data_IF_057800278316
#
_entry.id   IF_057800278316
#
_cell.length_a   1.000
_cell.length_b   1.000
_cell.length_c   1.000
_cell.angle_alpha   90.00
_cell.angle_beta   90.00
_cell.angle_gamma   90.00
#
_symmetry.space_group_name_H-M   'P 1'
#
loop_
_entity.id
_entity.type
_entity.pdbx_description
1 polymer ?
#
# COMPACT_ATOMS: atom_id res chain seq x y z
N UNK A 1 13.64 -47.17 -17.40
CA UNK A 1 13.78 -46.36 -16.41
C UNK A 1 13.79 -44.95 -16.98
N UNK A 2 14.94 -44.60 -17.69
CA UNK A 2 15.34 -43.26 -19.02
C UNK A 2 14.13 -42.96 -19.38
N UNK A 3 13.17 -43.43 -19.86
CA UNK A 3 11.69 -43.32 -20.64
C UNK A 3 10.66 -42.80 -19.41
N UNK A 4 10.52 -42.98 -18.40
CA UNK A 4 9.99 -42.00 -17.21
C UNK A 4 10.22 -41.12 -17.17
N UNK A 5 11.62 -40.56 -16.84
CA UNK A 5 11.83 -39.58 -16.23
C UNK A 5 11.68 -38.32 -17.22
N UNK A 6 11.99 -38.82 -18.74
CA UNK A 6 11.57 -37.88 -19.93
C UNK A 6 10.04 -37.45 -19.95
N UNK A 7 9.54 -37.82 -19.75
CA UNK A 7 7.77 -37.94 -19.58
C UNK A 7 7.66 -37.05 -18.21
N UNK A 8 8.07 -37.22 -17.32
CA UNK A 8 8.20 -36.62 -16.25
C UNK A 8 8.75 -35.38 -16.42
N UNK A 9 9.73 -35.36 -16.90
CA UNK A 9 10.21 -33.93 -17.23
C UNK A 9 9.87 -32.99 -18.43
N UNK A 10 9.51 -33.78 -19.08
CA UNK A 10 8.58 -32.97 -19.98
C UNK A 10 7.03 -32.31 -19.85
N UNK A 11 6.38 -33.09 -19.22
CA UNK A 11 5.25 -32.74 -18.49
C UNK A 11 5.15 -31.73 -17.08
N UNK A 12 6.39 -31.12 -16.28
CA UNK A 12 6.77 -30.45 -15.57
C UNK A 12 7.36 -29.05 -16.63
N UNK A 13 8.29 -29.02 -17.64
CA UNK A 13 8.33 -28.37 -18.54
C UNK A 13 7.17 -27.68 -19.18
N UNK A 14 6.08 -28.51 -19.58
CA UNK A 14 4.76 -27.93 -20.35
C UNK A 14 4.01 -27.20 -18.93
N UNK A 15 4.05 -27.47 -18.09
CA UNK A 15 2.95 -27.16 -16.91
C UNK A 15 3.39 -25.43 -16.73
N UNK A 16 5.16 -25.15 -16.13
CA UNK A 16 5.55 -24.18 -16.28
C UNK A 16 5.83 -23.00 -17.17
N UNK A 17 5.82 -23.60 -18.74
CA UNK A 17 5.21 -22.70 -19.95
C UNK A 17 4.12 -22.45 -19.64
N UNK A 18 3.03 -22.85 -19.83
CA UNK A 18 1.79 -22.92 -19.75
C UNK A 18 1.20 -21.74 -18.18
N UNK A 19 2.24 -22.03 -16.95
CA UNK A 19 1.86 -21.29 -16.07
C UNK A 19 2.59 -19.32 -16.31
N UNK A 20 3.86 -19.83 -16.95
CA UNK A 20 4.07 -18.32 -17.72
C UNK A 20 3.64 -17.51 -18.77
N UNK A 21 2.99 -17.97 -19.32
CA UNK A 21 1.54 -17.69 -20.59
C UNK A 21 0.64 -17.12 -19.75
N UNK A 22 -0.31 -17.85 -18.87
CA UNK A 22 -1.07 -17.15 -17.90
C UNK A 22 -0.96 -15.93 -17.31
N UNK A 23 0.56 -16.04 -16.22
CA UNK A 23 1.04 -15.11 -15.85
C UNK A 23 1.04 -13.50 -16.98
N UNK A 24 1.52 -13.80 -18.13
CA UNK A 24 1.70 -12.88 -18.72
C UNK A 24 0.46 -12.37 -19.52
N UNK A 25 -0.75 -13.29 -19.56
CA UNK A 25 -2.22 -12.42 -19.93
C UNK A 25 -2.72 -12.46 -18.64
N UNK A 26 -2.55 -12.33 -17.54
CA UNK A 26 -2.90 -11.67 -16.26
C UNK A 26 -2.51 -10.39 -16.00
N UNK A 27 -1.09 -9.94 -16.34
CA UNK A 27 -0.58 -8.69 -16.39
C UNK A 27 -0.56 -8.10 -17.32
N UNK A 28 -1.53 -8.35 -18.38
CA UNK A 28 -1.77 -7.67 -19.56
C UNK A 28 -3.26 -6.29 -19.17
N UNK A 29 -3.01 -5.50 -18.51
CA UNK A 29 -3.64 -4.32 -18.57
C UNK A 29 -3.79 -4.00 -20.13
N UNK A 30 -4.99 -3.83 -20.76
CA UNK A 30 -5.54 -3.32 -22.00
C UNK A 30 -5.24 -1.81 -21.62
N UNK A 31 -4.41 -1.15 -22.63
CA UNK A 31 -4.19 0.30 -22.78
C UNK A 31 -5.50 0.58 -23.91
N UNK A 32 -6.67 0.54 -23.26
CA UNK A 32 -7.18 1.54 -24.49
C UNK A 32 -7.07 3.21 -24.18
N UNK A 33 -7.35 3.95 -24.98
CA UNK A 33 -7.45 4.89 -24.65
C UNK A 33 -7.76 6.18 -23.50
N UNK A 34 -6.61 6.21 -22.66
CA UNK A 34 -6.83 6.47 -21.16
C UNK A 34 -6.96 8.04 -21.41
N UNK A 35 -8.48 8.49 -21.26
CA UNK A 35 -9.02 9.79 -20.77
C UNK A 35 -7.64 10.15 -19.81
N UNK A 36 -6.75 11.37 -19.72
CA UNK A 36 -6.43 11.35 -18.26
C UNK A 36 -7.22 11.83 -16.96
N UNK A 37 -7.82 10.73 -16.45
CA UNK A 37 -8.84 10.89 -15.60
C UNK A 37 -8.20 11.50 -14.28
N UNK A 38 -8.81 12.36 -13.54
CA UNK A 38 -7.73 13.37 -12.61
C UNK A 38 -7.85 12.35 -11.35
N UNK A 39 -6.64 12.13 -11.17
CA UNK A 39 -6.57 11.15 -9.95
C UNK A 39 -6.98 11.68 -8.41
N UNK A 40 -7.49 13.04 -8.37
CA UNK A 40 -8.26 13.89 -7.38
C UNK A 40 -9.93 13.42 -7.77
N UNK A 41 -9.73 12.90 -8.89
CA UNK A 41 -11.40 13.13 -9.35
C UNK A 41 -11.85 14.42 -9.97
N UNK A 42 -13.53 14.44 -9.51
CA UNK A 42 -14.03 16.19 -10.01
C UNK A 42 -13.73 16.73 -8.97
N UNK A 43 -13.02 17.82 -8.53
CA UNK A 43 -13.58 17.78 -7.81
C UNK A 43 -13.96 19.63 -7.42
N UNK A 44 -15.03 20.11 -7.46
CA UNK A 44 -16.00 21.63 -7.57
C UNK A 44 -15.49 22.69 -6.51
N UNK A 45 -15.25 22.29 -5.28
CA UNK A 45 -14.48 23.11 -4.29
C UNK A 45 -13.39 22.40 -3.85
N UNK A 46 -12.37 23.57 -3.20
CA UNK A 46 -11.37 24.12 -2.35
C UNK A 46 -10.96 22.52 -0.98
N UNK A 47 -12.49 22.37 -0.42
CA UNK A 47 -12.25 21.37 0.42
C UNK A 47 -12.60 20.32 0.28
N UNK A 48 -13.12 19.78 -1.34
CA UNK A 48 -13.10 18.78 -1.71
C UNK A 48 -11.47 18.08 -2.31
N UNK A 49 -10.59 19.24 -2.78
CA UNK A 49 -9.35 18.87 -3.04
C UNK A 49 -8.49 18.58 -1.93
N UNK A 50 -8.59 19.15 -0.65
CA UNK A 50 -7.69 18.85 0.13
C UNK A 50 -8.81 17.75 1.01
N UNK A 51 -9.38 17.18 1.17
CA UNK A 51 -10.36 16.08 1.71
C UNK A 51 -9.35 14.69 0.29
N UNK A 52 -10.04 14.69 -0.55
CA UNK A 52 -9.00 14.17 -1.68
C UNK A 52 -7.66 13.64 -1.70
N UNK A 53 -6.61 14.79 -1.40
CA UNK A 53 -5.40 14.64 -1.47
C UNK A 53 -5.57 13.94 -0.01
N UNK A 54 -6.05 14.45 1.30
CA UNK A 54 -5.65 13.35 2.22
C UNK A 54 -6.19 12.12 1.93
N UNK A 55 -7.27 11.80 1.53
CA UNK A 55 -7.33 10.53 0.75
C UNK A 55 -6.88 9.29 0.11
N UNK A 56 -5.96 10.12 -1.04
CA UNK A 56 -5.15 9.42 -1.63
C UNK A 56 -3.64 9.23 -0.86
N UNK A 57 -3.58 10.58 0.21
CA UNK A 57 -2.07 9.88 1.02
C UNK A 57 -2.73 8.67 2.05
N UNK A 58 -3.99 8.44 2.40
CA UNK A 58 -4.01 7.92 3.61
C UNK A 58 -4.17 6.65 2.59
N UNK A 59 -4.38 6.16 1.29
CA UNK A 59 -4.67 4.79 0.71
C UNK A 59 -3.05 4.27 0.56
N UNK A 60 -1.99 5.05 0.18
CA UNK A 60 -0.60 4.85 0.40
C UNK A 60 -0.04 4.60 1.88
N UNK A 61 -0.78 5.69 2.47
CA UNK A 61 0.13 5.92 3.91
C UNK A 61 0.02 4.98 4.86
N UNK A 62 -1.44 3.96 4.85
CA UNK A 62 -2.09 3.06 5.44
C UNK A 62 -1.06 1.62 5.43
N UNK A 63 -1.13 1.16 4.03
CA UNK A 63 -0.43 -0.01 4.00
C UNK A 63 1.01 0.38 4.51
N UNK A 64 1.88 1.32 4.19
CA UNK A 64 3.51 1.48 4.73
C UNK A 64 3.08 1.19 5.86
N UNK A 65 2.29 2.45 7.04
CA UNK A 65 2.33 1.97 8.13
C UNK A 65 2.32 0.49 8.61
N UNK A 66 1.07 0.10 7.67
CA UNK A 66 1.27 -1.92 8.13
C UNK A 66 3.17 -2.17 8.22
N UNK A 67 3.45 -2.16 7.07
CA UNK A 67 4.93 -2.50 6.82
C UNK A 67 5.99 -2.14 7.87
N UNK A 68 5.64 -0.85 8.31
CA UNK A 68 6.33 -0.43 9.60
C UNK A 68 6.37 -0.59 10.92
N UNK A 69 4.85 -1.08 11.08
CA UNK A 69 4.83 -1.68 12.56
C UNK A 69 4.93 -3.45 12.35
N UNK A 70 5.36 -3.75 11.22
CA UNK A 70 6.04 -5.54 10.98
C UNK A 70 7.54 -5.15 11.34
N UNK A 71 7.99 -4.25 10.30
CA UNK A 71 9.56 -3.87 10.94
C UNK A 71 9.70 -3.83 12.05
N UNK A 72 8.96 -2.41 13.01
CA UNK A 72 9.28 -2.33 14.40
C UNK A 72 9.10 -3.56 15.81
N UNK A 73 8.30 -4.62 14.85
CA UNK A 73 8.23 -5.81 15.49
C UNK A 73 9.13 -7.05 15.61
N UNK A 74 9.59 -7.08 14.07
CA UNK A 74 11.25 -7.43 14.11
C UNK A 74 12.15 -6.72 14.72
N UNK A 75 12.40 -5.78 14.95
CA UNK A 75 13.63 -4.73 15.56
C UNK A 75 13.41 -5.33 16.87
N UNK A 76 12.55 -5.56 18.01
CA UNK A 76 11.54 -6.12 18.80
C UNK A 76 12.52 -7.27 19.35
N UNK A 77 12.37 -8.29 18.34
CA UNK A 77 12.87 -9.92 18.38
C UNK A 77 13.96 -9.44 18.10
N UNK A 78 14.69 -9.05 17.45
CA UNK A 78 15.88 -9.11 17.07
C UNK A 78 16.93 -8.93 18.11
N UNK A 79 16.35 -7.34 18.97
CA UNK A 79 17.31 -6.78 19.96
C UNK A 79 18.02 -7.97 21.05
N UNK A 80 17.62 -9.17 21.39
CA UNK A 80 17.90 -9.48 22.13
C UNK A 80 18.73 -9.47 23.28
N UNK A 81 17.94 -8.84 23.90
CA UNK A 81 18.26 -7.78 25.36
C UNK A 81 19.63 -6.96 25.25
N UNK A 82 20.40 -6.66 24.18
CA UNK A 82 21.07 -5.62 23.69
C UNK A 82 20.09 -4.02 23.92
N UNK A 83 20.87 -3.33 25.13
CA UNK A 83 19.92 -1.90 25.13
C UNK A 83 19.72 -0.92 24.04
N UNK A 84 20.67 -0.74 23.31
CA UNK A 84 20.94 -0.04 21.80
C UNK A 84 19.85 -0.46 21.52
N UNK A 85 20.37 -1.86 20.32
CA UNK A 85 18.76 -2.23 19.48
C UNK A 85 17.52 -2.15 20.07
N UNK A 86 17.27 -2.41 21.83
CA UNK A 86 15.88 -2.03 21.90
C UNK A 86 15.07 -0.46 22.26
N UNK A 87 16.30 0.62 22.28
CA UNK A 87 16.07 1.47 21.76
C UNK A 87 16.03 1.72 20.48
N UNK A 88 16.33 1.37 19.75
CA UNK A 88 16.04 1.56 18.29
C UNK A 88 14.76 0.92 17.60
N UNK A 89 14.79 0.23 18.27
CA UNK A 89 13.53 -0.74 18.51
C UNK A 89 11.77 0.19 18.88
N UNK A 90 12.35 0.77 19.81
CA UNK A 90 11.38 1.25 20.57
C UNK A 90 10.97 2.71 20.14
N UNK A 91 11.92 3.70 19.66
CA UNK A 91 12.10 4.33 19.31
C UNK A 91 11.34 4.10 17.21
N UNK A 92 11.80 3.30 16.83
CA UNK A 92 11.02 3.09 15.79
C UNK A 92 9.24 2.45 15.65
N UNK A 93 9.32 2.05 16.59
CA UNK A 93 7.62 1.83 16.94
C UNK A 93 6.89 3.27 17.41
N UNK A 94 7.33 4.06 18.35
CA UNK A 94 6.93 5.21 18.73
C UNK A 94 6.20 6.55 17.44
N UNK A 95 8.10 6.60 16.48
CA UNK A 95 7.29 7.39 14.90
C UNK A 95 6.70 6.23 14.31
N UNK A 96 6.60 5.11 14.28
CA UNK A 96 5.29 4.68 13.29
C UNK A 96 4.20 4.87 13.85
N UNK A 97 4.02 4.59 15.15
CA UNK A 97 2.54 4.90 15.76
C UNK A 97 1.96 6.96 15.65
N UNK A 98 2.84 7.55 15.54
CA UNK A 98 3.08 8.69 15.44
C UNK A 98 2.57 9.24 13.88
N UNK A 99 3.70 8.51 13.12
CA UNK A 99 3.29 8.55 11.65
C UNK A 99 1.64 8.18 10.97
N UNK A 100 1.10 6.95 11.77
CA UNK A 100 -0.25 6.46 11.48
C UNK A 100 -1.11 7.09 11.86
N UNK A 101 -1.00 7.78 13.02
CA UNK A 101 -2.13 8.62 13.87
C UNK A 101 -1.65 9.81 13.04
N UNK A 102 -0.75 10.23 12.24
CA UNK A 102 -1.16 11.88 11.70
C UNK A 102 -1.78 11.52 10.22
N UNK A 103 -1.55 9.97 9.61
CA UNK A 103 -2.15 9.89 8.29
C UNK A 103 -3.70 9.94 8.29
N UNK A 104 -4.03 9.09 9.42
CA UNK A 104 -5.41 8.77 10.18
C UNK A 104 -6.08 10.19 10.23
N UNK A 105 -5.95 11.39 10.99
CA UNK A 105 -5.59 12.40 11.41
C UNK A 105 -5.70 13.95 10.21
N UNK A 106 -4.70 13.26 9.43
CA UNK A 106 -4.87 14.48 8.40
C UNK A 106 -6.25 14.31 7.51
N UNK A 107 -6.74 12.97 7.28
CA UNK A 107 -8.26 12.99 6.62
C UNK A 107 -9.18 13.18 7.47
N UNK A 108 -8.98 13.24 9.04
CA UNK A 108 -10.36 13.69 9.50
C UNK A 108 -10.11 14.99 9.46
N UNK A 109 -9.64 15.59 9.51
CA UNK A 109 -9.21 17.24 9.87
C UNK A 109 -9.67 17.64 8.03
N UNK A 110 -9.44 17.44 7.45
CA UNK A 110 -9.34 17.71 5.46
C UNK A 110 -11.12 17.17 5.38
N UNK A 111 -11.88 16.40 5.88
CA UNK A 111 -13.18 16.14 6.10
C UNK A 111 -14.19 17.18 7.03
N UNK A 112 -13.65 17.64 8.09
CA UNK A 112 -13.95 18.22 8.81
C UNK A 112 -14.17 19.72 8.36
N UNK A 113 -13.07 20.39 7.91
CA UNK A 113 -12.99 21.23 6.90
C UNK A 113 -13.72 21.47 5.69
N UNK A 114 -14.10 20.81 4.94
CA UNK A 114 -14.99 20.48 3.98
C UNK A 114 -15.93 20.37 4.16
N UNK A 115 -16.67 19.65 5.38
CA UNK A 115 -18.44 19.80 6.16
C UNK A 115 -18.51 21.29 6.08
N UNK A 116 -17.68 21.78 6.93
CA UNK A 116 -17.43 23.17 7.77
C UNK A 116 -17.85 24.64 6.13
N UNK A 117 -16.57 24.42 5.51
CA UNK A 117 -16.70 25.31 3.95
C UNK A 117 -17.95 24.96 3.24
N UNK A 118 -18.72 23.31 3.13
CA UNK A 118 -20.17 23.47 2.71
C UNK A 118 -21.22 24.14 3.54
N UNK A 119 -21.29 23.80 4.78
CA UNK A 119 -21.79 24.26 5.46
C UNK A 119 -22.26 26.04 5.60
N UNK A 120 -21.59 26.71 5.13
CA UNK A 120 -20.95 28.15 4.74
C UNK A 120 -21.82 28.80 3.09
N UNK A 121 -21.91 28.00 2.67
CA UNK A 121 -22.62 28.07 1.07
C UNK A 121 -23.79 27.93 1.12
N UNK A 122 -24.57 27.59 1.83
CA UNK A 122 -26.37 27.89 2.47
C UNK A 122 -26.51 29.23 3.50
#
# INVERSE_FOLDING_TARGET
MQKLIHKILKGILLKLGVFSIIIEVALTKSVFAQTLENPLGETKTFGEVIENLARAVAYVGVPMAGIFIIYSGFLFVTARGSEDQLKKAKTTFYWTIIGTILIVGAWAIASALNEFATGLQG
#
